data_IF_066647534660
#
_entry.id   IF_066647534660
#
_cell.length_a   1.000
_cell.length_b   1.000
_cell.length_c   1.000
_cell.angle_alpha   90.00
_cell.angle_beta   90.00
_cell.angle_gamma   90.00
#
_symmetry.space_group_name_H-M   'P 1'
#
loop_
_entity.id
_entity.type
_entity.pdbx_description
1 polymer ?
#
# COMPACT_ATOMS: atom_id res chain seq x y z
N UNK A 1 19.49 -4.84 43.15
CA UNK A 1 19.30 -5.77 41.77
C UNK A 1 18.34 -5.28 41.35
N UNK A 2 18.58 -4.86 39.61
CA UNK A 2 17.44 -4.36 38.92
C UNK A 2 16.83 -5.57 38.37
N UNK A 3 15.56 -5.78 38.38
CA UNK A 3 14.84 -7.41 38.21
C UNK A 3 14.26 -6.95 36.44
N UNK A 4 15.50 -7.62 35.37
CA UNK A 4 15.12 -7.38 34.08
C UNK A 4 13.87 -7.88 33.76
N UNK A 5 13.24 -6.67 32.85
CA UNK A 5 11.15 -7.22 32.89
C UNK A 5 11.74 -8.55 31.88
N UNK A 6 10.55 -9.55 32.10
CA UNK A 6 10.29 -10.98 31.23
C UNK A 6 10.76 -10.41 29.75
N UNK A 7 11.38 -10.68 29.44
CA UNK A 7 11.58 -11.20 27.96
C UNK A 7 10.46 -11.87 27.19
N UNK A 8 9.89 -11.11 26.23
CA UNK A 8 8.48 -11.69 25.43
C UNK A 8 9.40 -12.88 24.88
N UNK A 9 8.58 -13.76 24.98
CA UNK A 9 8.88 -15.34 24.02
C UNK A 9 8.87 -14.79 22.96
N UNK A 10 10.08 -15.22 22.09
CA UNK A 10 10.69 -14.95 20.72
C UNK A 10 9.24 -15.54 19.49
N UNK A 11 8.56 -16.45 20.28
CA UNK A 11 7.25 -16.50 19.67
C UNK A 11 5.92 -15.54 19.78
N UNK A 12 6.29 -14.39 20.02
CA UNK A 12 5.42 -13.32 20.18
C UNK A 12 6.10 -11.83 19.47
N UNK A 13 7.16 -12.32 18.83
CA UNK A 13 7.65 -10.84 18.47
C UNK A 13 7.44 -11.02 16.53
N UNK A 14 7.12 -9.78 16.57
CA UNK A 14 6.87 -9.68 15.17
C UNK A 14 7.93 -10.08 14.04
N UNK A 15 7.64 -11.28 12.88
CA UNK A 15 8.83 -11.19 11.98
C UNK A 15 9.00 -10.05 10.81
N UNK A 16 10.58 -10.28 10.90
CA UNK A 16 11.60 -9.37 10.21
C UNK A 16 11.75 -9.96 8.78
N UNK A 17 11.59 -9.24 7.86
CA UNK A 17 12.29 -9.55 6.34
C UNK A 17 13.72 -9.00 6.02
N UNK A 18 14.15 -10.23 5.81
CA UNK A 18 15.55 -10.46 5.89
C UNK A 18 15.59 -10.04 4.30
N UNK A 19 17.02 -9.58 3.77
CA UNK A 19 17.22 -9.17 2.83
C UNK A 19 17.26 -10.50 1.24
N UNK A 20 17.78 -11.68 1.87
CA UNK A 20 17.22 -12.90 1.02
C UNK A 20 15.57 -13.52 1.56
N UNK A 21 14.87 -12.53 1.83
CA UNK A 21 13.75 -13.13 1.47
C UNK A 21 12.86 -12.69 0.21
N UNK A 22 11.94 -13.43 -0.39
CA UNK A 22 11.52 -13.46 -1.47
C UNK A 22 9.95 -13.09 -1.03
N UNK A 23 9.29 -12.17 -1.84
CA UNK A 23 8.04 -10.88 -1.40
C UNK A 23 7.32 -11.29 -2.52
N UNK A 24 7.73 -11.48 -3.70
CA UNK A 24 6.81 -11.52 -4.97
C UNK A 24 7.51 -12.69 -5.84
N UNK A 25 6.81 -13.72 -5.87
CA UNK A 25 7.02 -14.87 -7.28
C UNK A 25 6.69 -13.95 -8.40
N UNK A 26 7.68 -13.80 -9.76
CA UNK A 26 7.77 -13.48 -10.81
C UNK A 26 6.65 -14.79 -11.45
N UNK A 27 6.05 -13.99 -11.99
CA UNK A 27 5.32 -14.91 -13.02
C UNK A 27 3.86 -15.28 -12.44
N UNK A 28 2.70 -15.30 -13.10
CA UNK A 28 1.33 -15.74 -12.31
C UNK A 28 1.22 -16.94 -12.26
N UNK A 29 1.96 -18.53 -12.49
CA UNK A 29 1.68 -19.42 -12.06
C UNK A 29 2.23 -19.65 -10.44
N UNK A 30 3.65 -19.08 -10.69
CA UNK A 30 4.22 -19.19 -9.17
C UNK A 30 4.42 -18.35 -7.72
N UNK A 31 3.31 -16.94 -8.16
CA UNK A 31 2.57 -15.91 -7.77
C UNK A 31 1.40 -17.16 -7.19
N UNK A 32 0.55 -17.25 -7.86
CA UNK A 32 -1.04 -18.39 -7.70
C UNK A 32 -0.11 -19.61 -6.69
N UNK A 33 0.69 -20.44 -6.93
CA UNK A 33 1.39 -21.25 -5.95
C UNK A 33 2.06 -20.93 -4.75
N UNK A 34 2.53 -19.88 -4.68
CA UNK A 34 3.37 -19.21 -3.38
C UNK A 34 1.37 -18.87 -2.59
N UNK A 35 0.65 -18.32 -2.94
CA UNK A 35 -0.37 -17.78 -2.79
C UNK A 35 -1.43 -18.95 -1.91
N UNK A 36 -1.48 -20.51 -3.03
CA UNK A 36 -1.93 -21.68 -2.02
C UNK A 36 -1.53 -21.87 -1.28
N UNK A 37 0.18 -21.80 -1.12
CA UNK A 37 1.32 -22.49 -0.23
C UNK A 37 0.60 -21.86 1.18
N UNK A 38 0.56 -20.14 0.93
CA UNK A 38 -0.04 -19.88 2.45
C UNK A 38 -0.94 -20.08 2.81
N UNK A 39 -2.39 -20.06 1.51
CA UNK A 39 -3.14 -20.31 2.22
C UNK A 39 -3.34 -21.68 3.47
N UNK A 40 -2.69 -22.53 2.37
CA UNK A 40 -2.68 -23.90 3.17
C UNK A 40 -2.01 -24.03 4.41
N UNK A 41 -0.60 -23.27 4.50
CA UNK A 41 0.07 -23.06 6.09
C UNK A 41 -1.24 -22.58 6.89
N UNK A 42 -1.47 -21.21 6.56
CA UNK A 42 -2.52 -20.38 7.46
C UNK A 42 -3.19 -21.61 8.41
N UNK A 43 -4.13 -22.36 7.42
CA UNK A 43 -4.84 -22.85 7.83
C UNK A 43 -4.33 -24.31 9.03
N UNK A 44 -3.39 -24.91 8.63
CA UNK A 44 -2.49 -25.31 9.41
C UNK A 44 -1.98 -24.84 10.66
N UNK A 45 -1.86 -23.48 10.42
CA UNK A 45 -1.69 -22.98 11.82
C UNK A 45 -2.81 -22.59 12.78
N UNK A 46 -3.57 -22.38 12.09
CA UNK A 46 -4.93 -21.94 12.79
C UNK A 46 -5.46 -23.26 13.65
N UNK A 47 -5.65 -24.26 12.83
CA UNK A 47 -5.86 -25.26 13.36
C UNK A 47 -5.13 -26.32 14.05
N UNK A 48 -3.80 -26.10 14.44
CA UNK A 48 -2.86 -27.03 15.31
C UNK A 48 -2.48 -25.78 15.94
N UNK A 49 -3.05 -24.20 16.54
CA UNK A 49 -2.36 -23.45 17.44
C UNK A 49 -0.68 -23.36 17.15
N UNK A 50 -0.21 -23.49 16.27
CA UNK A 50 1.67 -23.67 16.76
C UNK A 50 1.57 -22.18 15.75
N UNK A 51 2.64 -21.77 16.71
CA UNK A 51 3.24 -20.63 16.44
C UNK A 51 4.35 -20.84 15.04
N UNK A 52 3.92 -19.64 14.10
CA UNK A 52 4.74 -20.10 12.81
C UNK A 52 6.26 -19.60 13.68
N UNK A 53 7.14 -20.98 12.69
CA UNK A 53 8.80 -20.50 12.77
C UNK A 53 9.02 -20.07 11.58
N UNK A 54 10.30 -19.94 11.53
CA UNK A 54 10.87 -18.82 10.49
C UNK A 54 10.46 -19.29 8.71
N UNK A 55 10.64 -20.76 8.94
CA UNK A 55 9.85 -21.24 7.48
C UNK A 55 8.39 -20.78 6.95
N UNK A 56 7.88 -21.02 8.09
CA UNK A 56 6.65 -20.46 8.09
C UNK A 56 6.41 -19.22 7.53
N UNK A 57 6.83 -18.72 8.57
CA UNK A 57 6.80 -16.91 8.19
C UNK A 57 7.23 -16.35 6.52
N UNK A 58 8.80 -17.32 6.34
CA UNK A 58 8.99 -17.12 5.04
C UNK A 58 7.99 -17.59 4.12
N UNK A 59 6.83 -18.62 4.30
CA UNK A 59 5.94 -19.10 3.05
C UNK A 59 5.03 -18.00 3.34
N UNK A 60 4.68 -17.87 4.30
CA UNK A 60 3.49 -16.54 4.69
C UNK A 60 4.22 -15.12 3.80
N UNK A 61 5.09 -14.79 4.06
CA UNK A 61 5.72 -13.34 3.14
C UNK A 61 5.31 -13.65 1.91
N UNK A 62 5.55 -14.49 1.13
CA UNK A 62 4.89 -14.74 -0.66
C UNK A 62 3.56 -14.87 -0.70
N UNK A 63 2.59 -14.60 0.20
CA UNK A 63 1.21 -14.27 -0.38
C UNK A 63 1.25 -12.85 -0.78
N UNK A 64 0.65 -12.45 -2.20
CA UNK A 64 1.03 -11.34 -2.92
C UNK A 64 -1.09 -10.83 -2.92
N UNK A 65 -1.82 -11.88 -2.26
CA UNK A 65 -2.84 -11.70 -3.21
C UNK A 65 -3.35 -11.89 -4.76
N UNK A 66 -4.61 -11.39 -5.22
CA UNK A 66 -4.90 -11.52 -6.55
C UNK A 66 -4.85 -11.20 -7.71
N UNK A 67 -4.18 -9.66 -7.42
CA UNK A 67 -4.18 -8.41 -8.36
C UNK A 67 -3.29 -8.98 -9.52
N UNK A 68 -3.80 -8.66 -10.53
CA UNK A 68 -3.14 -9.11 -12.15
C UNK A 68 -3.25 -10.43 -12.43
N UNK A 69 -4.37 -11.41 -11.84
CA UNK A 69 -4.29 -12.70 -12.47
C UNK A 69 -5.99 -13.32 -12.23
N UNK A 70 -6.57 -12.72 -12.39
CA UNK A 70 -8.09 -12.84 -12.58
C UNK A 70 -8.82 -14.13 -13.06
N UNK A 71 -7.52 -14.44 -14.29
CA UNK A 71 -7.73 -15.63 -14.65
C UNK A 71 -7.87 -16.89 -14.30
N UNK A 72 -7.14 -16.92 -12.99
CA UNK A 72 -7.11 -18.27 -12.47
C UNK A 72 -8.61 -18.61 -11.53
N UNK A 73 -9.49 -17.51 -11.82
CA UNK A 73 -11.14 -17.83 -11.26
C UNK A 73 -11.76 -17.86 -12.28
N UNK A 74 -11.35 -18.21 -13.24
CA UNK A 74 -11.93 -18.67 -15.01
C UNK A 74 -12.04 -20.53 -14.46
N UNK A 75 -13.46 -20.74 -14.62
CA UNK A 75 -13.18 -22.50 -14.61
C UNK A 75 -13.06 -22.91 -15.73
N UNK A 76 -13.30 -22.31 -16.80
CA UNK A 76 -12.88 -22.31 -18.49
C UNK A 76 -11.60 -22.30 -18.95
N UNK A 77 -10.53 -21.76 -17.97
CA UNK A 77 -9.35 -21.76 -18.33
C UNK A 77 -8.48 -22.32 -18.26
N UNK A 78 -7.98 -23.29 -19.36
CA UNK A 78 -7.52 -24.48 -19.64
C UNK A 78 -6.38 -24.52 -18.92
N UNK A 79 -5.33 -23.08 -19.05
CA UNK A 79 -3.80 -22.57 -18.52
C UNK A 79 -3.82 -22.83 -17.22
N UNK A 80 -4.72 -22.59 -16.13
CA UNK A 80 -4.67 -22.45 -14.65
C UNK A 80 -5.60 -23.29 -14.22
N UNK A 81 -6.53 -24.88 -14.90
CA UNK A 81 -7.29 -25.99 -14.42
C UNK A 81 -7.11 -26.33 -13.22
N UNK A 82 -5.57 -26.88 -12.81
CA UNK A 82 -5.15 -27.03 -12.05
C UNK A 82 -5.23 -26.05 -10.43
N UNK A 83 -4.75 -25.39 -10.94
CA UNK A 83 -4.68 -23.83 -9.62
C UNK A 83 -5.85 -23.47 -9.65
N UNK A 84 -6.77 -23.54 -10.52
CA UNK A 84 -8.27 -23.47 -9.94
C UNK A 84 -8.87 -24.40 -9.41
N UNK A 85 -8.37 -25.79 -9.36
CA UNK A 85 -9.02 -26.88 -9.02
C UNK A 85 -8.66 -26.76 -7.11
N UNK A 86 -7.29 -26.40 -6.79
CA UNK A 86 -6.27 -25.99 -5.80
C UNK A 86 -6.85 -25.01 -4.90
N UNK A 87 -7.33 -23.99 -5.60
CA UNK A 87 -8.26 -23.19 -5.22
C UNK A 87 -9.73 -23.30 -4.40
N UNK A 88 -10.27 -23.68 -5.13
CA UNK A 88 -11.73 -24.69 -4.93
C UNK A 88 -11.37 -25.82 -3.35
N UNK A 89 -10.34 -26.65 -3.53
CA UNK A 89 -10.13 -26.98 -2.59
C UNK A 89 -9.36 -26.34 -1.44
N UNK A 90 -8.78 -25.18 -1.43
CA UNK A 90 -7.91 -24.53 0.01
C UNK A 90 -8.75 -23.49 0.53
N UNK A 91 -10.00 -22.78 -0.52
CA UNK A 91 -11.07 -21.84 0.18
C UNK A 91 -11.88 -22.17 0.40
N UNK A 92 -12.89 -21.67 1.58
CA UNK A 92 -14.57 -21.72 1.54
C UNK A 92 -15.00 -20.64 0.73
N UNK A 93 -16.23 -20.99 0.99
CA UNK A 93 -16.74 -20.40 -0.14
C UNK A 93 -17.23 -18.34 -0.07
N UNK A 94 -16.89 -18.19 1.39
CA UNK A 94 -16.70 -16.68 1.65
C UNK A 94 -15.43 -16.17 1.46
N UNK A 95 -14.19 -17.01 1.42
CA UNK A 95 -12.95 -16.73 1.51
C UNK A 95 -12.79 -16.62 -0.40
N UNK A 96 -13.20 -17.46 -0.91
CA UNK A 96 -13.21 -18.04 -2.47
C UNK A 96 -13.96 -16.15 -3.12
N UNK A 97 -14.70 -15.71 -2.75
CA UNK A 97 -15.58 -14.45 -3.15
C UNK A 97 -14.98 -13.62 -2.67
N UNK A 98 -14.10 -13.41 -1.77
CA UNK A 98 -13.69 -12.33 -0.82
C UNK A 98 -12.28 -12.19 -2.26
N UNK A 99 -11.27 -13.15 -2.55
CA UNK A 99 -10.05 -13.10 -3.12
C UNK A 99 -10.82 -13.34 -4.61
N UNK A 100 -11.42 -13.31 -5.08
CA UNK A 100 -11.98 -12.76 -6.58
C UNK A 100 -12.29 -11.89 -6.30
N UNK A 101 -13.13 -11.01 -5.89
CA UNK A 101 -13.65 -9.69 -5.61
C UNK A 101 -12.38 -8.79 -5.61
N UNK A 102 -11.32 -9.20 -4.60
CA UNK A 102 -9.44 -8.71 -4.37
C UNK A 102 -8.73 -8.46 -5.58
N UNK A 103 -9.19 -8.83 -6.76
CA UNK A 103 -8.08 -9.44 -7.84
C UNK A 103 -8.37 -7.34 -8.78
N UNK A 104 -9.13 -6.76 -8.96
CA UNK A 104 -8.81 -5.32 -9.40
C UNK A 104 -8.08 -4.51 -7.95
N UNK A 105 -8.13 -4.77 -7.07
CA UNK A 105 -7.50 -3.36 -5.99
C UNK A 105 -6.05 -4.08 -4.89
N UNK A 106 -5.95 -5.49 -5.31
CA UNK A 106 -4.84 -5.95 -4.45
C UNK A 106 -3.34 -5.70 -4.97
N UNK A 107 -2.83 -4.80 -5.00
CA UNK A 107 -1.45 -4.49 -5.44
C UNK A 107 -0.57 -4.95 -4.09
N UNK A 108 0.53 -5.04 -4.66
CA UNK A 108 1.64 -5.17 -3.66
C UNK A 108 3.09 -4.39 -3.77
N UNK A 109 3.41 -3.37 -3.13
CA UNK A 109 4.53 -2.46 -2.81
C UNK A 109 5.72 -3.07 -3.29
N UNK A 110 6.55 -3.15 -3.98
CA UNK A 110 7.93 -3.50 -4.63
C UNK A 110 8.42 -3.14 -3.18
N UNK A 111 9.61 -4.11 -2.52
CA UNK A 111 10.46 -3.79 -1.81
C UNK A 111 11.22 -2.73 -1.80
N UNK A 112 11.69 -1.92 -2.97
CA UNK A 112 12.62 -1.01 -2.92
C UNK A 112 11.85 0.17 -2.67
N UNK A 113 10.75 0.17 -2.88
CA UNK A 113 9.70 1.58 -2.26
C UNK A 113 9.57 1.83 -1.17
N UNK A 114 9.59 0.23 -0.33
CA UNK A 114 8.61 0.33 1.02
C UNK A 114 10.29 0.90 2.03
N UNK A 115 11.49 0.57 1.32
CA UNK A 115 12.70 0.43 1.66
C UNK A 115 12.92 2.36 1.52
N UNK A 116 12.53 2.96 0.48
CA UNK A 116 12.63 4.48 -0.09
C UNK A 116 11.85 5.01 0.88
N UNK A 117 10.52 4.86 1.37
CA UNK A 117 9.65 5.42 1.97
C UNK A 117 9.86 5.13 3.33
N UNK A 118 10.47 4.39 4.13
CA UNK A 118 11.01 4.34 5.06
C UNK A 118 12.78 5.19 5.39
N UNK A 119 13.35 5.35 4.09
CA UNK A 119 14.55 6.17 4.65
C UNK A 119 13.17 7.97 4.52
N UNK A 120 12.38 7.71 3.52
CA UNK A 120 11.68 9.23 4.04
C UNK A 120 11.46 9.37 5.37
N UNK A 121 10.70 8.56 6.02
CA UNK A 121 10.59 8.58 7.66
C UNK A 121 11.94 8.85 8.16
N UNK A 122 13.06 8.14 7.98
CA UNK A 122 14.31 8.49 9.03
C UNK A 122 14.51 9.64 9.27
N UNK A 123 14.74 10.87 7.46
CA UNK A 123 14.75 11.70 7.33
C UNK A 123 14.07 12.77 7.43
N UNK A 124 12.63 12.50 7.97
CA UNK A 124 11.82 13.12 8.83
C UNK A 124 11.98 13.40 10.28
N UNK A 125 12.81 12.52 10.81
CA UNK A 125 13.39 12.27 11.80
C UNK A 125 12.21 11.20 12.79
N UNK A 126 11.39 10.64 12.18
CA UNK A 126 10.48 8.93 12.72
C UNK A 126 11.96 8.31 12.99
N UNK A 127 11.76 8.04 14.60
CA UNK A 127 12.75 7.03 15.23
C UNK A 127 11.91 5.80 15.81
N UNK A 128 10.24 6.43 16.45
CA UNK A 128 9.46 5.26 16.78
C UNK A 128 8.21 6.12 17.30
N UNK A 129 7.49 5.54 17.68
CA UNK A 129 6.40 6.02 18.19
C UNK A 129 5.06 4.94 18.06
N UNK A 130 3.78 5.55 17.88
CA UNK A 130 2.74 4.70 17.41
C UNK A 130 2.39 4.74 15.96
N UNK A 131 2.48 3.93 15.05
CA UNK A 131 2.32 4.21 13.60
C UNK A 131 0.80 3.28 13.37
N UNK A 132 0.73 3.73 11.82
CA UNK A 132 -0.76 2.99 11.20
C UNK A 132 -0.28 2.77 10.13
N UNK A 133 -0.91 1.87 9.56
CA UNK A 133 -1.02 0.82 8.37
C UNK A 133 -2.79 0.59 7.82
N UNK A 134 -3.12 1.87 7.17
CA UNK A 134 -4.31 1.64 6.31
C UNK A 134 -4.35 0.72 5.25
N UNK A 135 -5.05 -0.17 4.99
CA UNK A 135 -4.91 -1.20 3.92
C UNK A 135 -3.77 -2.08 4.05
N UNK A 136 -3.33 -2.60 4.92
CA UNK A 136 -2.08 -3.39 5.61
C UNK A 136 -1.54 -4.43 4.48
N UNK A 137 -2.28 -5.19 3.95
CA UNK A 137 -2.17 -6.31 3.07
C UNK A 137 -1.65 -7.35 3.99
N UNK A 138 -0.40 -7.91 3.79
CA UNK A 138 0.08 -8.81 4.82
C UNK A 138 1.22 -8.43 5.73
N UNK A 139 1.46 -6.58 5.73
CA UNK A 139 1.88 -5.71 6.33
C UNK A 139 3.88 -5.94 5.82
N UNK A 140 3.94 -5.88 4.72
CA UNK A 140 5.28 -5.29 4.41
C UNK A 140 5.85 -4.31 4.71
N UNK A 141 4.75 -3.28 5.04
CA UNK A 141 5.93 -2.49 5.66
C UNK A 141 6.10 -2.31 7.36
N UNK A 142 5.68 -3.25 7.80
CA UNK A 142 5.91 -3.66 9.17
C UNK A 142 7.19 -4.64 9.25
N UNK A 143 7.42 -5.48 8.65
CA UNK A 143 8.26 -6.24 7.96
C UNK A 143 9.70 -5.57 7.59
N UNK A 144 9.26 -4.64 7.37
CA UNK A 144 10.43 -4.42 6.88
C UNK A 144 10.79 -2.56 7.23
N UNK A 145 10.36 -2.42 8.78
CA UNK A 145 10.26 -1.33 9.32
C UNK A 145 12.22 -1.68 9.86
N UNK A 146 12.65 -0.45 9.46
CA UNK A 146 14.24 -0.43 9.67
C UNK A 146 14.86 -0.64 11.58
N UNK A 147 15.87 -1.08 11.65
CA UNK A 147 15.77 -1.94 12.75
C UNK A 147 16.55 -0.64 14.39
N UNK A 148 16.97 0.43 13.30
CA UNK A 148 16.71 1.54 14.62
C UNK A 148 15.63 2.27 14.73
N UNK A 149 14.26 2.06 14.16
CA UNK A 149 13.46 2.42 14.44
C UNK A 149 12.29 1.78 15.18
N UNK A 150 11.91 2.12 16.37
CA UNK A 150 11.00 1.64 17.05
C UNK A 150 9.35 1.72 17.37
N UNK A 151 8.67 1.38 16.71
CA UNK A 151 7.09 1.82 16.28
C UNK A 151 6.56 0.51 16.35
N UNK A 152 5.47 0.96 17.26
CA UNK A 152 4.09 -0.04 17.65
C UNK A 152 2.69 0.58 16.74
N UNK A 153 2.84 -1.01 15.42
CA UNK A 153 1.88 -0.65 14.40
C UNK A 153 0.26 -0.99 15.00
N UNK A 154 -0.72 -0.11 14.82
CA UNK A 154 -1.73 -0.19 14.46
C UNK A 154 -2.28 -0.84 12.65
N UNK A 155 -2.68 -1.92 12.46
CA UNK A 155 -2.78 -2.49 11.08
C UNK A 155 -4.28 -2.38 10.69
N UNK A 156 -4.91 -1.91 9.39
CA UNK A 156 -6.16 -1.87 9.51
C UNK A 156 -6.30 -3.08 7.66
N UNK A 157 -6.81 -4.20 7.90
CA UNK A 157 -6.91 -5.11 6.36
C UNK A 157 -8.11 -5.24 6.27
N UNK A 158 -9.12 -5.33 5.15
CA UNK A 158 -10.35 -5.58 4.81
C UNK A 158 -10.08 -7.14 4.17
N UNK A 159 -9.26 -7.58 3.76
CA UNK A 159 -9.27 -8.98 3.04
C UNK A 159 -8.94 -9.80 4.20
N UNK A 160 -10.00 -11.01 4.14
CA UNK A 160 -9.66 -11.84 5.62
C UNK A 160 -8.58 -12.82 5.83
N UNK A 161 -8.10 -13.17 4.75
CA UNK A 161 -6.78 -13.55 4.23
C UNK A 161 -5.74 -13.27 4.42
N UNK A 162 -5.40 -12.06 4.07
CA UNK A 162 -4.59 -11.35 4.18
C UNK A 162 -4.23 -10.54 5.43
N UNK A 163 -5.73 -10.47 6.43
CA UNK A 163 -5.91 -9.83 7.64
C UNK A 163 -4.84 -11.51 8.61
N UNK A 164 -4.98 -12.34 8.46
CA UNK A 164 -5.37 -13.88 9.47
C UNK A 164 -3.91 -13.96 8.67
N UNK A 165 -2.85 -13.74 7.98
CA UNK A 165 -1.79 -13.76 7.56
C UNK A 165 -0.91 -12.59 8.14
N UNK A 166 -1.51 -11.17 8.33
CA UNK A 166 -0.97 -10.19 9.07
C UNK A 166 -0.66 -10.80 10.36
N UNK A 167 -1.57 -11.25 11.11
CA UNK A 167 -1.80 -11.76 12.66
C UNK A 167 -0.81 -12.55 13.15
N UNK A 168 -0.48 -14.05 11.93
CA UNK A 168 0.41 -14.82 12.06
C UNK A 168 2.01 -13.84 12.10
N UNK A 169 1.93 -13.19 11.26
CA UNK A 169 3.19 -12.32 11.19
C UNK A 169 3.80 -11.47 11.71
N UNK A 170 3.13 -10.47 12.52
CA UNK A 170 3.21 -9.63 13.34
C UNK A 170 2.10 -9.50 14.78
N UNK A 171 2.15 -10.57 15.54
CA UNK A 171 1.43 -10.78 16.96
C UNK A 171 1.99 -9.77 17.79
N UNK A 172 2.90 -8.86 17.77
CA UNK A 172 2.96 -8.16 18.74
C UNK A 172 2.74 -6.61 17.98
N UNK A 173 1.76 -6.25 16.94
CA UNK A 173 1.12 -5.22 16.40
C UNK A 173 -0.64 -5.27 16.40
N UNK A 174 -1.21 -4.47 16.88
CA UNK A 174 -2.34 -4.10 16.86
C UNK A 174 -3.58 -4.51 15.19
N UNK A 175 -3.97 -5.93 15.03
CA UNK A 175 -4.62 -6.30 13.94
C UNK A 175 -5.53 -6.00 13.87
N UNK A 176 -6.38 -5.32 13.17
CA UNK A 176 -8.13 -4.61 12.65
C UNK A 176 -8.13 -5.32 11.50
N UNK A 177 -8.72 -7.03 11.37
CA UNK A 177 -9.73 -7.13 9.98
C UNK A 177 -10.67 -7.03 9.86
N UNK A 178 -11.01 -5.37 9.22
CA UNK A 178 -12.64 -4.84 8.97
C UNK A 178 -11.93 -3.69 8.16
N UNK A 179 -13.48 -3.32 7.31
CA UNK A 179 -13.44 -2.22 6.16
C UNK A 179 -12.88 -1.11 7.68
N UNK A 180 -12.12 -0.13 6.69
CA UNK A 180 -11.89 0.99 6.85
C UNK A 180 -12.82 2.03 7.74
N UNK A 181 -13.59 2.34 6.51
CA UNK A 181 -15.08 2.54 7.64
C UNK A 181 -15.88 2.49 8.61
N UNK A 182 -15.64 1.30 8.97
CA UNK A 182 -16.51 0.72 9.99
C UNK A 182 -15.11 0.49 11.14
N UNK A 183 -14.27 0.96 11.06
CA UNK A 183 -12.73 0.41 11.84
C UNK A 183 -13.02 2.37 12.65
N UNK A 184 -12.87 2.33 13.88
CA UNK A 184 -12.63 2.93 14.89
C UNK A 184 -11.43 3.35 15.03
N UNK A 185 -10.50 4.23 14.39
CA UNK A 185 -9.16 4.53 15.21
C UNK A 185 -9.10 5.71 15.75
N UNK A 186 -8.46 5.71 17.04
CA UNK A 186 -8.36 7.53 17.71
C UNK A 186 -7.94 8.40 17.35
N UNK A 187 -8.41 9.37 17.29
CA UNK A 187 -8.00 10.62 16.92
C UNK A 187 -7.15 11.28 17.28
N UNK A 188 -5.91 11.71 16.15
CA UNK A 188 -4.51 12.54 16.97
C UNK A 188 -4.18 11.22 17.59
N UNK A 189 -3.68 10.06 17.57
CA UNK A 189 -3.21 9.00 18.40
C UNK A 189 -2.04 8.68 17.85
N UNK A 190 -1.32 8.84 16.22
CA UNK A 190 0.03 8.13 15.83
C UNK A 190 0.49 9.21 15.54
N UNK A 191 1.91 8.90 15.57
CA UNK A 191 3.24 9.51 15.18
C UNK A 191 3.46 9.53 13.43
N UNK A 192 2.62 8.22 13.00
CA UNK A 192 2.88 8.27 11.62
C UNK A 192 1.95 7.21 11.18
N UNK A 193 1.27 7.81 9.66
CA UNK A 193 1.04 6.52 9.31
C UNK A 193 1.73 6.60 7.73
N UNK A 194 2.12 5.21 7.62
CA UNK A 194 2.93 4.66 6.22
C UNK A 194 2.30 3.44 5.68
N UNK A 195 2.53 3.29 4.13
CA UNK A 195 1.38 2.36 3.30
C UNK A 195 1.27 2.74 2.24
N UNK A 196 0.80 1.87 1.44
CA UNK A 196 0.27 2.03 -0.06
C UNK A 196 -1.28 1.78 0.34
N UNK A 197 -1.81 3.40 -0.25
CA UNK A 197 -3.37 3.32 0.05
C UNK A 197 -3.88 2.29 -1.31
N UNK A 198 -5.07 2.12 -1.21
CA UNK A 198 -6.05 0.96 -2.57
C UNK A 198 -6.38 1.71 -3.15
N UNK A 199 -6.17 1.56 -4.71
CA UNK A 199 -6.68 2.47 -5.65
C UNK A 199 -8.04 2.43 -6.18
N UNK A 200 -8.96 2.66 -5.75
CA UNK A 200 -10.37 2.58 -6.27
C UNK A 200 -11.02 4.22 -6.76
N UNK A 201 -11.83 4.22 -7.76
CA UNK A 201 -12.47 6.08 -7.68
C UNK A 201 -13.94 5.84 -7.24
N UNK A 202 -14.16 4.42 -6.46
CA UNK A 202 -15.39 4.34 -5.63
C UNK A 202 -14.92 4.11 -4.16
N UNK A 203 -15.38 5.75 -3.59
CA UNK A 203 -15.04 5.49 -2.25
C UNK A 203 -15.91 4.90 -1.42
N UNK A 204 -15.93 4.69 -0.07
CA UNK A 204 -16.47 4.34 1.25
C UNK A 204 -17.93 5.38 1.39
N UNK A 205 -19.05 4.52 1.94
CA UNK A 205 -19.69 5.73 2.22
C UNK A 205 -19.92 5.62 3.78
N UNK A 206 -19.24 7.20 3.80
CA UNK A 206 -19.10 7.65 5.06
C UNK A 206 -19.45 9.24 5.05
N UNK A 207 -20.33 9.85 5.77
CA UNK A 207 -20.83 10.89 5.91
C UNK A 207 -19.77 12.04 6.29
N UNK A 208 -18.68 12.01 6.61
CA UNK A 208 -17.70 12.70 7.06
C UNK A 208 -17.11 13.10 5.70
N UNK A 209 -16.83 12.32 5.02
CA UNK A 209 -16.19 12.21 3.60
C UNK A 209 -16.91 11.74 2.16
N UNK A 210 -18.10 12.17 1.86
CA UNK A 210 -19.02 12.18 1.08
C UNK A 210 -18.50 12.49 -0.09
N UNK A 211 -18.12 11.62 -1.27
CA UNK A 211 -17.75 11.93 -2.22
C UNK A 211 -16.59 11.71 -2.89
N UNK A 212 -15.47 11.25 -1.76
CA UNK A 212 -14.03 10.84 -1.94
C UNK A 212 -13.75 9.65 -2.60
N UNK A 213 -12.81 9.50 -3.35
CA UNK A 213 -12.63 8.00 -3.98
C UNK A 213 -11.72 7.38 -2.86
N UNK A 214 -11.92 6.26 -2.90
CA UNK A 214 -10.68 5.25 -1.68
C UNK A 214 -9.86 5.57 -1.54
N UNK A 215 -8.43 6.40 -2.46
CA UNK A 215 -7.24 6.40 -1.83
C UNK A 215 -7.46 7.62 -1.09
N UNK A 216 -8.44 8.44 -1.64
CA UNK A 216 -8.37 10.07 -0.76
C UNK A 216 -9.00 9.88 0.22
N UNK A 217 -9.89 9.10 0.34
CA UNK A 217 -10.76 8.78 2.06
C UNK A 217 -9.76 7.94 2.83
N UNK A 218 -8.60 7.02 2.39
CA UNK A 218 -7.81 6.27 3.51
C UNK A 218 -6.50 7.50 3.66
N UNK A 219 -6.54 8.37 2.87
CA UNK A 219 -5.61 9.75 2.97
C UNK A 219 -6.38 11.00 4.25
N UNK A 220 -7.52 10.81 4.08
CA UNK A 220 -8.31 11.68 5.13
C UNK A 220 -8.39 10.87 6.26
N UNK A 221 -8.34 9.87 6.42
CA UNK A 221 -8.05 8.55 7.67
C UNK A 221 -7.32 8.89 8.11
N UNK A 222 -6.12 8.75 7.17
CA UNK A 222 -4.45 8.94 7.92
C UNK A 222 -4.34 9.97 8.82
N UNK A 223 -4.75 11.43 7.86
CA UNK A 223 -4.88 12.61 8.61
C UNK A 223 -5.46 13.04 9.86
N UNK A 224 -6.71 12.02 9.83
CA UNK A 224 -7.81 12.09 11.35
C UNK A 224 -6.87 11.40 12.39
N UNK A 225 -6.19 10.19 11.84
CA UNK A 225 -5.47 9.53 13.19
C UNK A 225 -4.32 10.00 13.67
N UNK A 226 -3.69 11.16 12.84
CA UNK A 226 -2.34 11.38 13.06
C UNK A 226 -2.66 12.62 13.79
N UNK A 227 -1.30 12.40 14.87
CA UNK A 227 -1.05 13.92 15.97
C UNK A 227 -0.95 15.09 15.37
N UNK A 228 -0.61 16.21 16.24
CA UNK A 228 -0.20 17.36 15.26
C UNK A 228 1.17 17.17 15.20
N UNK A 229 1.63 17.63 14.05
CA UNK A 229 3.33 17.84 13.98
C UNK A 229 3.31 15.97 13.54
N UNK A 230 2.48 14.83 13.77
CA UNK A 230 2.60 13.52 13.07
C UNK A 230 2.70 13.88 11.04
N UNK A 231 3.81 12.79 10.95
CA UNK A 231 3.21 12.86 9.38
C UNK A 231 2.65 11.56 8.38
N UNK A 232 2.37 11.65 7.72
CA UNK A 232 1.73 10.68 6.43
C UNK A 232 2.79 10.57 5.22
N UNK A 233 3.17 9.19 5.20
CA UNK A 233 4.57 8.65 3.49
C UNK A 233 3.30 7.88 3.22
N UNK A 234 2.45 8.12 2.21
CA UNK A 234 1.28 6.98 1.65
C UNK A 234 1.70 7.28 -0.09
N UNK A 235 1.53 6.16 -0.42
CA UNK A 235 2.01 6.01 -1.79
C UNK A 235 0.36 5.56 -2.56
N UNK A 236 -0.26 6.78 -3.38
CA UNK A 236 -1.67 6.83 -3.33
C UNK A 236 -1.47 6.92 -5.28
N UNK A 237 -2.77 7.30 -6.09
CA UNK A 237 -2.65 7.32 -7.44
C UNK A 237 -2.45 8.75 -7.53
N UNK A 238 -2.03 8.82 -8.93
CA UNK A 238 -1.65 10.19 -9.14
C UNK A 238 -2.87 11.26 -9.34
N UNK A 239 -4.14 10.54 -9.48
CA UNK A 239 -5.28 10.97 -9.73
C UNK A 239 -5.56 12.04 -8.08
N UNK A 240 -5.11 11.55 -6.78
CA UNK A 240 -4.71 12.50 -5.95
C UNK A 240 -4.58 13.78 -6.12
N UNK A 241 -3.40 13.90 -6.62
CA UNK A 241 -2.71 15.39 -7.29
C UNK A 241 -3.54 15.84 -8.88
N UNK A 242 -3.99 15.13 -9.85
CA UNK A 242 -4.30 15.78 -10.82
C UNK A 242 -5.61 15.33 -11.23
N UNK A 243 -6.29 15.43 -9.87
CA UNK A 243 -8.06 15.48 -10.45
C UNK A 243 -8.45 16.57 -10.41
N UNK A 244 -9.42 17.06 -11.29
CA UNK A 244 -10.06 17.99 -11.91
C UNK A 244 -10.98 18.65 -10.66
N UNK A 245 -11.09 17.67 -9.61
CA UNK A 245 -11.86 18.02 -8.27
C UNK A 245 -10.80 18.35 -7.63
N UNK A 246 -11.18 19.78 -6.73
CA UNK A 246 -9.80 20.35 -5.61
C UNK A 246 -10.32 19.72 -4.27
N UNK A 247 -11.76 19.37 -4.15
CA UNK A 247 -11.84 19.55 -3.00
C UNK A 247 -11.44 18.10 -1.83
N UNK A 248 -10.73 17.20 -2.30
CA UNK A 248 -9.80 16.16 -1.63
C UNK A 248 -8.57 17.28 -0.93
N UNK A 249 -7.85 17.32 -1.90
CA UNK A 249 -6.52 18.73 -2.17
C UNK A 249 -6.83 19.83 -1.07
N UNK A 250 -7.83 20.50 -1.43
CA UNK A 250 -8.25 21.46 -0.32
C UNK A 250 -8.57 21.00 1.18
N UNK A 251 -9.14 20.18 1.41
CA UNK A 251 -9.30 19.27 2.81
C UNK A 251 -7.95 18.91 3.38
N UNK A 252 -7.03 18.28 2.28
CA UNK A 252 -5.96 17.79 3.08
C UNK A 252 -4.99 19.43 3.08
N UNK A 253 -4.90 20.66 2.40
CA UNK A 253 -4.22 21.80 2.52
C UNK A 253 -4.47 22.05 3.38
N UNK A 254 -5.71 22.64 4.30
CA UNK A 254 -6.16 22.70 5.34
C UNK A 254 -6.13 22.35 6.69
N UNK A 255 -5.67 20.68 6.51
CA UNK A 255 -5.08 20.37 7.56
C UNK A 255 -3.47 19.60 8.20
N UNK A 256 -3.00 19.96 6.63
CA UNK A 256 -1.52 19.38 6.59
C UNK A 256 -0.99 19.96 5.85
N UNK A 257 0.46 20.02 6.09
CA UNK A 257 1.65 21.03 4.87
C UNK A 257 2.08 19.47 4.37
N UNK A 258 1.63 20.05 2.68
CA UNK A 258 2.90 19.16 2.08
C UNK A 258 3.83 19.43 1.93
N UNK A 259 4.79 18.30 2.58
CA UNK A 259 6.25 18.43 2.47
C UNK A 259 6.82 17.73 1.24
N UNK A 260 6.44 17.44 0.68
CA UNK A 260 6.98 16.48 -0.72
C UNK A 260 5.79 16.15 -1.16
N UNK A 261 5.40 15.71 -2.26
CA UNK A 261 5.38 14.78 -2.98
C UNK A 261 6.22 14.34 -4.83
N UNK A 262 6.09 12.94 -4.56
CA UNK A 262 7.66 12.22 -5.60
C UNK A 262 6.65 11.65 -6.68
N UNK A 263 6.52 12.00 -7.98
CA UNK A 263 5.52 10.98 -9.14
C UNK A 263 6.17 9.83 -9.50
N UNK A 264 5.86 8.75 -9.75
CA UNK A 264 6.88 8.06 -10.24
C UNK A 264 6.63 7.30 -11.51
N UNK A 265 7.35 6.73 -12.35
CA UNK A 265 6.88 5.87 -13.44
C UNK A 265 5.92 4.88 -13.27
N UNK A 266 5.62 5.29 -14.64
CA UNK A 266 4.82 3.47 -14.75
C UNK A 266 4.50 2.36 -14.43
N UNK A 267 5.67 1.61 -14.39
CA UNK A 267 6.29 0.57 -14.17
C UNK A 267 6.90 0.70 -12.89
N UNK A 268 6.78 1.38 -11.63
CA UNK A 268 7.51 1.24 -10.11
C UNK A 268 6.44 0.19 -9.20
N UNK A 269 5.29 -0.11 -9.94
CA UNK A 269 4.53 -0.89 -9.37
C UNK A 269 4.52 -2.20 -9.73
N UNK A 270 4.28 -3.56 -9.39
CA UNK A 270 4.52 -4.70 -10.33
C UNK A 270 3.14 -5.10 -10.47
N UNK A 271 2.57 -4.92 -11.92
CA UNK A 271 1.98 -5.87 -12.37
C UNK A 271 0.50 -4.50 -13.00
N UNK A 272 1.00 -3.57 -12.77
CA UNK A 272 -0.33 -2.45 -13.38
C UNK A 272 1.09 -0.91 -13.62
N UNK A 273 0.14 -0.41 -15.10
CA UNK A 273 0.60 0.90 -15.63
C UNK A 273 0.42 2.17 -15.01
N UNK A 274 -0.09 1.81 -13.88
CA UNK A 274 -0.55 3.29 -13.00
C UNK A 274 0.00 4.11 -12.42
N UNK A 275 0.07 5.49 -12.65
CA UNK A 275 0.94 6.60 -12.02
C UNK A 275 0.73 6.68 -10.55
N UNK A 276 1.81 6.71 -10.14
CA UNK A 276 2.05 6.61 -8.53
C UNK A 276 2.03 8.09 -7.96
N UNK A 277 2.00 8.49 -7.13
CA UNK A 277 2.69 9.51 -6.40
C UNK A 277 2.97 9.27 -4.38
N UNK A 278 4.14 9.29 -4.48
CA UNK A 278 4.50 9.10 -2.71
C UNK A 278 4.44 10.31 -2.28
N UNK A 279 2.88 10.63 -1.09
CA UNK A 279 2.60 11.97 -1.08
C UNK A 279 3.17 12.20 0.72
N UNK A 280 4.08 12.76 1.13
CA UNK A 280 4.85 12.73 2.36
C UNK A 280 3.83 14.68 3.34
N UNK A 281 3.22 14.23 3.98
CA UNK A 281 2.26 15.35 4.80
C UNK A 281 2.11 15.64 6.25
N UNK A 282 2.46 16.34 6.53
CA UNK A 282 2.81 16.82 8.22
C UNK A 282 1.26 17.69 8.61
N UNK A 283 0.65 16.86 9.82
CA UNK A 283 -0.83 16.60 10.11
C UNK A 283 -0.59 18.49 10.89
N UNK A 284 -0.93 19.53 10.64
CA UNK A 284 -1.28 21.06 11.29
C UNK A 284 -0.33 21.87 11.21
N UNK A 285 0.86 21.25 10.30
CA UNK A 285 2.00 22.52 9.80
C UNK A 285 1.33 23.14 8.51
N UNK A 286 1.92 24.59 8.83
CA UNK A 286 1.53 25.45 7.62
C UNK A 286 2.27 25.34 6.53
N UNK A 287 1.44 24.76 5.20
CA UNK A 287 1.52 24.76 4.28
C UNK A 287 2.47 25.71 3.17
N UNK A 288 3.62 25.16 2.77
CA UNK A 288 4.95 26.01 2.12
C UNK A 288 4.42 25.42 0.27
N UNK A 289 3.48 25.11 0.25
CA UNK A 289 3.74 24.51 -1.07
C UNK A 289 2.24 24.38 -1.34
N UNK A 290 1.90 25.02 -2.90
CA UNK A 290 0.56 25.30 -3.61
C UNK A 290 0.23 23.53 -4.18
N UNK A 291 -0.70 22.54 -3.87
CA UNK A 291 -1.11 21.91 -4.78
C UNK A 291 -2.36 21.51 -4.85
N UNK A 292 -3.20 23.03 -5.28
CA UNK A 292 -4.52 22.86 -5.43
C UNK A 292 -4.74 22.92 -7.08
N UNK A 293 -4.17 23.19 -7.83
CA UNK A 293 -4.43 23.73 -9.38
C UNK A 293 -3.98 23.06 -10.01
N UNK A 294 -4.19 22.35 -11.50
CA UNK A 294 -3.45 21.88 -12.83
C UNK A 294 -3.07 22.74 -13.62
N UNK A 295 -1.78 22.80 -13.96
CA UNK A 295 -1.21 23.22 -14.96
C UNK A 295 -0.80 23.04 -16.26
N UNK A 296 -0.49 22.97 -17.53
CA UNK A 296 0.28 21.74 -18.54
C UNK A 296 1.84 22.41 -17.91
N UNK A 297 1.91 21.22 -18.70
CA UNK A 297 3.51 20.60 -19.06
C UNK A 297 3.86 20.30 -20.52
N UNK A 298 5.14 20.57 -21.08
CA UNK A 298 5.23 19.46 -21.56
C UNK A 298 5.51 19.10 -21.59
N UNK A 299 5.48 17.39 -22.84
CA UNK A 299 5.82 16.08 -22.83
C UNK A 299 7.49 16.04 -23.10
N UNK A 300 8.10 14.79 -22.45
CA UNK A 300 9.78 14.83 -22.64
C UNK A 300 9.35 14.35 -24.47
N UNK A 301 8.50 13.87 -25.16
CA UNK A 301 8.69 12.96 -26.28
C UNK A 301 7.92 13.82 -27.26
N UNK A 302 7.77 14.87 -26.90
CA UNK A 302 7.01 16.00 -28.40
C UNK A 302 5.56 15.43 -28.37
N UNK A 303 5.15 14.85 -27.52
CA UNK A 303 3.74 14.28 -27.68
C UNK A 303 2.57 15.15 -27.38
N UNK A 304 3.05 16.00 -26.97
CA UNK A 304 1.78 17.38 -26.21
C UNK A 304 1.93 17.54 -24.74
N UNK A 305 0.84 18.72 -24.68
CA UNK A 305 0.79 19.11 -23.08
C UNK A 305 -0.09 17.98 -21.99
N UNK A 306 0.74 17.87 -21.17
CA UNK A 306 0.08 17.09 -20.16
C UNK A 306 -0.47 18.46 -18.98
N UNK A 307 -1.74 17.95 -18.61
CA UNK A 307 -2.03 18.36 -17.15
C UNK A 307 -1.66 18.08 -15.80
N UNK A 308 -0.79 18.33 -15.40
CA UNK A 308 -0.42 17.95 -14.02
C UNK A 308 -0.65 19.16 -12.94
N UNK A 309 -0.11 18.45 -11.35
CA UNK A 309 -0.84 19.65 -10.55
C UNK A 309 0.54 20.81 -10.60
N UNK A 310 0.38 21.72 -10.04
CA UNK A 310 1.32 23.07 -10.17
C UNK A 310 2.62 23.08 -9.44
N UNK A 311 2.06 21.88 -8.20
CA UNK A 311 3.28 20.94 -7.22
C UNK A 311 4.25 20.44 -8.57
N UNK A 312 4.10 19.88 -9.26
CA UNK A 312 5.01 19.10 -10.37
C UNK A 312 5.48 20.14 -11.31
N UNK A 313 4.73 21.15 -11.79
CA UNK A 313 5.72 21.82 -12.19
C UNK A 313 6.18 22.73 -12.14
N UNK A 314 6.28 23.32 -10.55
CA UNK A 314 7.64 23.70 -10.00
C UNK A 314 8.43 23.17 -9.65
N UNK A 315 8.25 21.98 -9.13
CA UNK A 315 9.42 20.81 -8.83
C UNK A 315 9.29 19.76 -9.80
N UNK A 316 10.06 19.68 -11.04
CA UNK A 316 10.20 18.61 -12.05
C UNK A 316 11.06 17.54 -11.59
N UNK A 317 12.03 17.92 -10.72
CA UNK A 317 12.77 17.01 -10.37
C UNK A 317 12.34 15.45 -8.74
N UNK A 318 11.16 16.17 -9.07
CA UNK A 318 10.42 15.40 -8.44
C UNK A 318 9.17 14.57 -8.94
N UNK A 319 9.60 14.28 -10.43
CA UNK A 319 8.88 13.41 -11.75
C UNK A 319 9.76 12.81 -11.96
N UNK A 320 9.89 11.01 -11.37
CA UNK A 320 11.04 10.52 -11.53
C UNK A 320 10.97 9.29 -12.74
N UNK A 321 10.90 10.22 -14.10
CA UNK A 321 10.60 9.79 -15.34
C UNK A 321 9.99 11.03 -16.15
N UNK A 322 9.67 10.23 -17.41
CA UNK A 322 9.73 10.91 -18.30
C UNK A 322 8.46 11.44 -19.00
N UNK A 323 7.56 12.34 -18.74
CA UNK A 323 5.75 12.91 -18.83
C UNK A 323 5.80 12.47 -20.52
N UNK A 324 5.02 11.97 -20.70
CA UNK A 324 4.33 11.31 -22.54
C UNK A 324 2.39 11.41 -22.11
N UNK A 325 2.22 11.54 -23.26
CA UNK A 325 1.01 10.88 -23.67
C UNK A 325 0.91 10.05 -24.63
N UNK A 326 2.01 8.69 -24.24
CA UNK A 326 1.84 7.16 -24.86
C UNK A 326 0.99 6.38 -24.29
N UNK A 327 0.53 6.46 -22.75
CA UNK A 327 0.01 5.82 -21.96
C UNK A 327 -1.03 5.23 -22.24
N UNK A 328 -1.38 4.12 -21.64
CA UNK A 328 -2.62 3.14 -21.87
C UNK A 328 -3.47 3.19 -20.78
N UNK A 329 -4.49 3.90 -20.25
CA UNK A 329 -5.09 3.42 -19.14
C UNK A 329 -6.49 3.21 -19.53
N UNK A 330 -7.31 2.08 -18.90
CA UNK A 330 -8.75 1.82 -18.54
C UNK A 330 -8.91 1.44 -20.58
N UNK A 331 -8.18 1.03 -21.06
CA UNK A 331 -8.36 0.58 -22.53
C UNK A 331 -8.52 2.26 -23.30
N UNK A 332 -8.12 3.39 -23.32
CA UNK A 332 -7.68 4.21 -23.84
C UNK A 332 -6.37 4.61 -23.77
N UNK A 333 -6.05 4.62 -25.53
CA UNK A 333 -4.55 4.85 -25.72
C UNK A 333 -4.50 6.49 -25.73
N UNK A 334 -3.13 7.06 -25.68
CA UNK A 334 -2.42 8.40 -25.67
C UNK A 334 -2.93 9.28 -24.60
N UNK A 335 -2.99 8.75 -23.71
CA UNK A 335 -3.31 8.67 -21.88
C UNK A 335 -2.09 9.72 -21.47
N UNK A 336 -1.79 10.45 -20.48
CA UNK A 336 -0.98 10.77 -19.70
C UNK A 336 -0.33 10.06 -19.43
N UNK A 337 0.95 9.59 -18.53
CA UNK A 337 2.15 8.50 -18.02
C UNK A 337 3.31 9.49 -17.79
N UNK A 338 3.82 9.03 -17.18
CA UNK A 338 5.37 8.92 -17.06
C UNK A 338 5.96 7.65 -17.16
N UNK A 339 7.30 7.73 -18.36
CA UNK A 339 8.08 6.52 -18.71
C UNK A 339 9.05 6.88 -17.84
N UNK A 340 9.81 5.39 -17.64
CA UNK A 340 11.09 5.32 -16.60
C UNK A 340 11.89 6.19 -17.60
N UNK A 341 13.35 6.63 -16.88
CA UNK A 341 14.47 6.77 -17.69
C UNK A 341 15.07 5.67 -18.21
N UNK A 342 15.60 5.71 -19.86
CA UNK A 342 16.02 4.78 -20.14
C UNK A 342 17.06 4.27 -20.14
N UNK A 343 17.97 4.46 -18.61
CA UNK A 343 19.56 4.39 -18.11
C UNK A 343 19.14 3.75 -17.05
N UNK A 344 17.69 3.76 -15.88
CA UNK A 344 17.72 2.67 -14.68
C UNK A 344 17.71 1.32 -15.15
N UNK A 345 18.81 0.76 -15.16
CA UNK A 345 18.80 -0.79 -15.38
C UNK A 345 18.70 -1.26 -13.63
#
# INVERSE_FOLDING_TARGET
EVIAAPETPISRRNYRIGMDDILYPHGAKRKIAANIAAIKLLKVLESSGKVPDENDCKTLIRYSGWGGIPQVFDPDNANFANEYKDLLAGLSSEEYISARASTLNSHYTPRFLIDFMWKIAEKAGITGGKFGELGAGIGHFIGLMPENVNGEFTAVEIDNISGRILQQLYPGSKIIINDLAKTYIKKESLDLVIGNVPFDQVGPHDSDYVGYNLHNYCIARALDALKPGGIAILLTSASTMDSKSINARSNFASRAALLTAIRLPNNAEVGTEVIADILVLQKGAVNQHNFQDLVPIESSDGTGLLRVNEYFAKYKEQILGEPSNTGKMYGKTGTATILPFENIA
#
